data_IF_391401195770
#
_entry.id   IF_391401195770
#
_cell.length_a   1.000
_cell.length_b   1.000
_cell.length_c   1.000
_cell.angle_alpha   90.00
_cell.angle_beta   90.00
_cell.angle_gamma   90.00
#
_symmetry.space_group_name_H-M   'P 1'
#
loop_
_entity.id
_entity.type
_entity.pdbx_description
1 polymer ?
#
# COMPACT_ATOMS: atom_id res chain seq x y z
N UNK A 1 -25.72 48.59 -36.28
CA UNK A 1 -26.43 48.10 -35.33
C UNK A 1 -25.89 46.34 -35.63
N UNK A 2 -24.69 45.99 -34.97
CA UNK A 2 -24.57 44.54 -35.92
C UNK A 2 -24.92 43.62 -34.54
N UNK A 3 -26.47 42.80 -34.99
CA UNK A 3 -26.55 41.84 -34.41
C UNK A 3 -25.87 40.46 -34.50
N UNK A 4 -25.11 40.58 -33.19
CA UNK A 4 -24.37 39.04 -32.88
C UNK A 4 -25.21 38.15 -32.48
N UNK A 5 -25.81 37.59 -33.20
CA UNK A 5 -26.84 36.49 -33.05
C UNK A 5 -25.85 35.01 -33.05
N UNK A 6 -25.19 35.05 -31.93
CA UNK A 6 -24.22 33.90 -32.21
C UNK A 6 -25.28 32.48 -31.75
N UNK A 7 -25.82 31.52 -32.48
CA UNK A 7 -26.06 31.00 -32.24
C UNK A 7 -24.86 29.97 -31.96
N UNK A 8 -25.03 29.46 -30.50
CA UNK A 8 -24.32 28.67 -29.37
C UNK A 8 -24.17 27.28 -30.55
N UNK A 9 -22.92 26.93 -31.27
CA UNK A 9 -22.62 25.84 -31.76
C UNK A 9 -23.37 24.25 -31.20
N UNK A 10 -24.48 24.01 -31.53
CA UNK A 10 -24.94 22.73 -30.99
C UNK A 10 -24.29 21.66 -30.87
N UNK A 11 -23.38 21.67 -32.29
CA UNK A 11 -21.90 20.34 -32.19
C UNK A 11 -21.40 20.24 -30.78
N UNK A 12 -20.00 21.40 -30.90
CA UNK A 12 -19.68 21.45 -29.72
C UNK A 12 -20.38 21.30 -28.60
N UNK A 13 -21.48 22.07 -28.11
CA UNK A 13 -22.03 21.48 -27.44
C UNK A 13 -22.16 19.93 -26.94
N UNK A 14 -22.97 19.36 -27.94
CA UNK A 14 -23.07 17.97 -27.46
C UNK A 14 -21.32 16.88 -27.39
N UNK A 15 -20.50 17.58 -28.31
CA UNK A 15 -19.30 16.78 -27.66
C UNK A 15 -18.53 17.18 -26.25
N UNK A 16 -18.80 18.49 -26.33
CA UNK A 16 -18.11 18.96 -24.91
C UNK A 16 -19.15 17.42 -23.70
N UNK A 17 -20.14 17.57 -23.90
CA UNK A 17 -21.36 17.04 -22.83
C UNK A 17 -21.12 15.62 -23.29
N UNK A 18 -20.77 14.61 -24.18
CA UNK A 18 -20.42 13.47 -24.77
C UNK A 18 -18.96 12.74 -23.76
N UNK A 19 -17.88 14.17 -23.85
CA UNK A 19 -16.91 13.76 -23.38
C UNK A 19 -16.68 13.91 -21.89
N UNK A 20 -17.89 14.96 -21.14
CA UNK A 20 -17.91 15.28 -20.05
C UNK A 20 -18.28 14.09 -19.47
N UNK A 21 -19.68 12.93 -19.93
CA UNK A 21 -20.46 11.96 -19.60
C UNK A 21 -18.93 10.90 -19.42
N UNK A 22 -18.04 10.66 -20.25
CA UNK A 22 -17.06 9.68 -19.87
C UNK A 22 -15.91 9.59 -19.68
N UNK A 23 -15.93 11.07 -19.13
CA UNK A 23 -14.90 11.64 -17.73
C UNK A 23 -15.51 11.72 -16.31
N UNK A 24 -16.82 11.98 -16.32
CA UNK A 24 -17.37 12.09 -15.10
C UNK A 24 -17.09 10.46 -14.50
N UNK A 25 -16.69 9.05 -14.68
CA UNK A 25 -16.13 8.71 -13.50
C UNK A 25 -14.91 9.09 -12.90
N UNK A 26 -13.96 9.30 -13.79
CA UNK A 26 -12.49 10.06 -13.23
C UNK A 26 -12.55 11.31 -12.64
N UNK A 27 -13.68 11.98 -11.90
CA UNK A 27 -13.98 13.04 -11.44
C UNK A 27 -14.96 12.91 -10.04
N UNK A 28 -15.62 11.77 -10.01
CA UNK A 28 -16.50 10.84 -8.95
C UNK A 28 -15.39 10.53 -8.13
N UNK A 29 -15.53 11.36 -6.58
CA UNK A 29 -14.70 10.05 -5.65
C UNK A 29 -14.85 8.92 -5.72
N UNK A 30 -14.05 7.80 -5.46
CA UNK A 30 -14.07 6.71 -5.32
C UNK A 30 -15.05 6.09 -4.00
N UNK A 31 -15.70 4.70 -3.74
CA UNK A 31 -16.85 4.69 -3.00
C UNK A 31 -16.07 4.45 -1.73
N UNK A 32 -16.65 5.07 -0.61
CA UNK A 32 -15.96 5.20 0.62
C UNK A 32 -15.68 3.68 1.06
N UNK A 33 -14.50 2.67 0.67
CA UNK A 33 -14.63 1.17 0.86
C UNK A 33 -13.45 1.12 2.27
N UNK A 34 -13.77 0.68 3.30
CA UNK A 34 -12.73 0.20 4.50
C UNK A 34 -11.89 -0.51 3.91
N UNK A 35 -10.92 -1.03 4.28
CA UNK A 35 -9.67 -1.99 3.87
C UNK A 35 -10.54 -3.29 3.63
N UNK A 36 -11.39 -3.97 4.80
CA UNK A 36 -12.03 -5.16 4.70
C UNK A 36 -12.53 -5.36 4.34
N UNK A 37 -13.67 -4.37 3.54
CA UNK A 37 -14.77 -4.43 2.70
C UNK A 37 -14.40 -4.52 1.26
N UNK A 38 -12.45 -3.70 1.26
CA UNK A 38 -12.11 -3.73 -0.33
C UNK A 38 -11.82 -5.09 -0.50
N UNK A 39 -10.74 -5.55 0.28
CA UNK A 39 -10.27 -6.75 0.40
C UNK A 39 -11.27 -7.96 0.01
N UNK A 40 -12.41 -7.54 0.89
CA UNK A 40 -13.27 -9.34 0.42
C UNK A 40 -14.17 -8.96 -0.76
N UNK A 41 -14.12 -7.75 -1.98
CA UNK A 41 -14.78 -7.43 -2.60
C UNK A 41 -13.80 -7.58 -3.89
N UNK A 42 -12.60 -7.27 -4.02
CA UNK A 42 -11.78 -7.61 -5.22
C UNK A 42 -10.52 -8.25 -4.88
N UNK A 43 -9.75 -8.75 -3.90
CA UNK A 43 -8.46 -9.25 -3.56
C UNK A 43 -8.42 -10.29 -3.89
N UNK A 44 -7.74 -10.80 -4.42
CA UNK A 44 -7.55 -12.59 -4.86
C UNK A 44 -6.26 -13.66 -4.05
N UNK A 45 -5.98 -14.53 -3.61
CA UNK A 45 -5.20 -15.08 -3.47
C UNK A 45 -4.66 -15.83 -4.26
N UNK A 46 -3.42 -15.98 -4.64
CA UNK A 46 -2.28 -16.59 -5.66
C UNK A 46 -2.62 -17.98 -5.28
N UNK A 47 -2.42 -18.96 -6.23
CA UNK A 47 -2.11 -20.37 -5.92
C UNK A 47 -0.62 -20.68 -5.24
N UNK A 48 0.59 -19.81 -5.31
CA UNK A 48 1.84 -20.00 -5.22
C UNK A 48 1.78 -19.80 -3.77
N UNK A 49 0.76 -18.71 -3.54
CA UNK A 49 1.15 -18.45 -2.00
C UNK A 49 0.36 -18.80 -1.06
N UNK A 50 -1.08 -19.20 -1.20
CA UNK A 50 -2.12 -19.75 -0.44
C UNK A 50 -2.81 -20.93 -0.25
N UNK A 51 -2.98 -21.63 0.67
CA UNK A 51 -3.63 -22.70 1.18
C UNK A 51 -4.97 -22.57 0.40
N UNK A 52 -5.63 -21.54 0.09
CA UNK A 52 -7.07 -21.79 -0.05
C UNK A 52 -7.11 -20.61 -1.39
N UNK A 53 -7.22 -20.96 -2.60
CA UNK A 53 -7.05 -20.10 -3.98
C UNK A 53 -8.46 -18.82 -4.34
N UNK A 54 -8.05 -18.26 -4.78
CA UNK A 54 -9.30 -17.19 -5.13
C UNK A 54 -9.77 -16.66 -4.31
N UNK A 55 -10.96 -15.57 -4.49
CA UNK A 55 -11.38 -14.15 -3.78
C UNK A 55 -11.22 -14.61 -2.51
N UNK A 56 -10.45 -12.94 -1.94
CA UNK A 56 -9.99 -13.34 -0.55
C UNK A 56 -11.30 -13.26 0.13
N UNK A 57 -11.55 -13.95 1.50
CA UNK A 57 -12.41 -13.99 2.44
C UNK A 57 -11.60 -13.86 3.58
N UNK A 58 -12.23 -12.29 4.63
CA UNK A 58 -11.20 -12.27 5.78
C UNK A 58 -11.60 -13.30 6.91
N UNK A 59 -11.39 -13.64 8.22
CA UNK A 59 -11.91 -13.81 9.50
C UNK A 59 -12.27 -12.83 10.38
N UNK A 60 -13.21 -12.61 10.84
CA UNK A 60 -13.93 -11.93 11.69
C UNK A 60 -12.79 -11.05 12.46
N UNK A 61 -12.04 -11.75 12.81
CA UNK A 61 -10.63 -11.03 13.44
C UNK A 61 -10.26 -9.93 13.06
N UNK A 62 -9.67 -10.44 11.84
CA UNK A 62 -8.87 -9.70 10.32
C UNK A 62 -9.89 -8.15 10.22
N UNK A 63 -10.86 -8.07 10.04
CA UNK A 63 -11.90 -6.99 9.95
C UNK A 63 -11.38 -5.96 10.73
N UNK A 64 -11.30 -6.17 12.01
CA UNK A 64 -10.87 -5.24 12.94
C UNK A 64 -9.52 -4.65 12.61
N UNK A 65 -8.76 -5.40 12.27
CA UNK A 65 -7.20 -4.90 12.00
C UNK A 65 -7.25 -4.48 10.64
N UNK A 66 -7.81 -4.46 9.58
CA UNK A 66 -7.89 -4.12 8.33
C UNK A 66 -8.49 -3.05 8.30
N UNK A 67 -9.60 -2.87 8.96
CA UNK A 67 -9.97 -1.37 9.16
C UNK A 67 -10.09 -0.34 10.17
N UNK A 68 -8.84 -0.56 10.93
CA UNK A 68 -8.00 0.55 11.60
C UNK A 68 -7.28 0.83 10.67
N UNK A 69 -6.97 -0.06 9.87
CA UNK A 69 -6.05 0.94 8.97
C UNK A 69 -6.15 1.83 8.15
N UNK A 70 -7.40 1.71 7.54
CA UNK A 70 -8.18 2.81 6.99
C UNK A 70 -9.31 3.56 7.40
N UNK A 71 -9.15 3.60 8.83
CA UNK A 71 -10.08 4.41 9.68
C UNK A 71 -8.96 6.12 9.29
N UNK A 72 -9.64 6.74 9.12
CA UNK A 72 -8.63 8.47 9.00
C UNK A 72 -8.74 9.01 10.40
N UNK A 73 -9.11 9.06 11.26
CA UNK A 73 -8.73 9.07 12.78
C UNK A 73 -7.88 8.39 13.00
N UNK A 74 -7.21 7.43 12.77
CA UNK A 74 -5.91 6.58 13.17
C UNK A 74 -5.04 6.92 12.39
N UNK A 75 -3.54 7.20 12.93
CA UNK A 75 -2.67 7.34 11.90
C UNK A 75 -1.55 6.34 12.46
N UNK A 76 -1.40 5.80 13.56
CA UNK A 76 -0.53 4.73 13.92
C UNK A 76 -1.02 3.46 14.49
N UNK A 77 -0.40 2.34 13.81
CA UNK A 77 -1.35 0.57 13.82
C UNK A 77 -0.43 -0.23 14.23
N UNK A 78 -0.39 -0.77 15.84
CA UNK A 78 0.53 -1.45 16.24
C UNK A 78 0.17 -3.16 16.26
N UNK A 79 0.39 -3.82 15.53
CA UNK A 79 -0.38 -5.78 15.52
C UNK A 79 0.79 -6.00 15.78
N UNK A 80 0.33 -6.58 17.34
CA UNK A 80 0.85 -7.57 18.06
C UNK A 80 0.29 -9.04 17.84
N UNK A 81 1.33 -9.67 17.14
CA UNK A 81 0.28 -10.94 16.69
C UNK A 81 0.87 -12.26 16.87
N UNK A 82 0.45 -13.51 17.06
CA UNK A 82 1.44 -14.47 16.66
C UNK A 82 1.71 -15.07 15.20
N UNK A 83 2.43 -15.89 15.22
CA UNK A 83 2.69 -16.68 13.48
C UNK A 83 1.47 -17.17 12.86
N UNK A 84 1.64 -17.02 11.78
CA UNK A 84 0.53 -18.10 10.65
C UNK A 84 -1.03 -17.29 10.93
N UNK A 85 -1.19 -15.95 11.35
CA UNK A 85 -2.61 -15.40 11.45
C UNK A 85 -3.06 -15.09 10.30
N UNK A 86 -2.30 -15.07 8.89
CA UNK A 86 -2.65 -14.14 7.83
C UNK A 86 -2.11 -12.88 7.97
N UNK A 87 -1.32 -12.26 8.80
CA UNK A 87 -0.71 -11.03 9.07
C UNK A 87 -0.22 -10.35 7.77
N UNK A 88 0.37 -11.41 6.84
CA UNK A 88 1.24 -11.03 5.56
C UNK A 88 -0.07 -10.57 4.38
N UNK A 89 -0.91 -11.51 4.40
CA UNK A 89 -2.38 -10.95 3.09
C UNK A 89 -2.77 -9.83 3.99
N UNK A 90 -3.28 -9.20 4.94
CA UNK A 90 -3.87 -8.30 5.62
C UNK A 90 -2.75 -6.81 4.78
N UNK A 91 -1.23 -7.36 5.09
CA UNK A 91 -0.65 -6.17 4.29
C UNK A 91 -0.38 -6.02 2.65
N UNK A 92 -0.53 -7.59 2.09
CA UNK A 92 -0.80 -7.07 1.04
C UNK A 92 -2.09 -6.74 0.64
N UNK A 93 -2.98 -6.82 0.91
CA UNK A 93 -4.37 -5.81 1.09
C UNK A 93 -4.61 -4.59 0.80
N UNK A 94 -3.56 -4.31 2.26
CA UNK A 94 -2.78 -2.51 2.33
C UNK A 94 -2.73 -2.18 1.21
N UNK A 95 -1.85 -2.64 0.79
CA UNK A 95 -0.69 -2.44 -0.54
C UNK A 95 -1.84 -2.17 -1.62
N UNK A 96 -2.73 -3.21 -2.06
CA UNK A 96 -3.91 -3.25 -2.90
C UNK A 96 -4.62 -2.11 -2.86
N UNK A 97 -4.81 -1.71 -1.59
CA UNK A 97 -5.93 -0.83 -1.55
C UNK A 97 -5.37 0.45 -1.69
N UNK A 98 -4.07 0.79 -1.23
CA UNK A 98 -3.16 2.25 -1.48
C UNK A 98 -2.76 2.12 -2.78
N UNK A 99 -2.97 0.91 -3.54
CA UNK A 99 -2.52 1.46 -4.99
C UNK A 99 -3.42 1.63 -6.21
N UNK A 100 -4.82 0.95 -5.56
CA UNK A 100 -5.98 0.98 -6.60
C UNK A 100 -7.08 2.25 -6.10
N UNK A 101 -7.57 2.09 -5.20
CA UNK A 101 -8.40 2.44 -4.22
C UNK A 101 -8.04 4.02 -4.01
N UNK A 102 -6.94 4.43 -3.18
CA UNK A 102 -6.19 5.41 -2.67
C UNK A 102 -5.50 5.57 -3.08
N UNK A 103 -5.19 6.07 -4.43
CA UNK A 103 -3.16 6.20 -4.90
C UNK A 103 -2.42 6.52 -3.93
N UNK A 104 -1.34 6.44 -3.68
CA UNK A 104 -0.68 6.46 -2.77
C UNK A 104 0.70 6.22 -2.70
N UNK A 105 1.98 6.90 -3.04
CA UNK A 105 3.26 6.61 -2.43
C UNK A 105 3.56 5.62 -0.92
N UNK A 106 3.95 4.39 -1.45
CA UNK A 106 3.35 3.15 -0.36
C UNK A 106 4.90 2.20 -0.28
N UNK A 107 5.62 2.73 1.16
CA UNK A 107 6.80 2.09 1.70
C UNK A 107 6.27 0.57 2.38
N UNK A 108 7.10 -0.20 1.86
CA UNK A 108 7.14 -1.80 2.45
C UNK A 108 8.36 -1.98 2.99
N UNK A 109 8.51 -1.95 4.30
CA UNK A 109 9.76 -2.46 4.88
C UNK A 109 9.98 -3.73 5.85
N UNK A 110 10.89 -4.77 5.06
CA UNK A 110 11.33 -5.87 5.66
C UNK A 110 12.84 -6.37 6.42
N UNK A 111 12.93 -6.79 7.61
CA UNK A 111 13.89 -7.60 8.02
C UNK A 111 15.22 -7.42 7.27
N UNK A 112 15.22 -7.81 5.97
CA UNK A 112 16.47 -7.91 4.92
C UNK A 112 16.19 -7.48 3.74
N UNK A 113 17.04 -6.80 3.01
CA UNK A 113 17.17 -6.48 1.66
C UNK A 113 16.22 -8.21 1.11
N UNK A 114 17.43 -8.89 0.94
CA UNK A 114 16.72 -10.49 0.46
C UNK A 114 15.44 -10.62 0.75
N UNK A 115 14.61 -10.42 2.23
CA UNK A 115 13.12 -10.44 2.37
C UNK A 115 12.41 -9.92 1.86
N UNK A 116 12.93 -8.38 1.23
CA UNK A 116 11.94 -7.43 0.11
C UNK A 116 11.94 -7.84 -0.46
N UNK A 117 12.68 -8.58 -1.40
CA UNK A 117 13.24 -8.91 -3.01
C UNK A 117 12.32 -10.21 -2.88
N UNK A 118 12.42 -10.98 -2.07
CA UNK A 118 11.66 -12.30 -2.22
C UNK A 118 10.29 -11.96 -1.51
N UNK A 119 9.88 -11.10 -1.20
CA UNK A 119 8.78 -10.38 -0.69
C UNK A 119 7.77 -9.63 -2.14
N UNK A 120 8.78 -9.39 -2.85
CA UNK A 120 8.08 -8.74 -3.78
C UNK A 120 7.62 -9.71 -4.96
N UNK A 121 8.68 -10.35 -5.12
CA UNK A 121 8.43 -11.67 -6.29
C UNK A 121 7.66 -12.78 -5.66
N UNK A 122 7.43 -13.33 -4.71
CA UNK A 122 6.56 -14.19 -4.19
C UNK A 122 5.09 -13.71 -3.29
N UNK A 123 4.86 -12.74 -3.32
CA UNK A 123 3.49 -11.98 -2.84
C UNK A 123 3.40 -10.93 -3.44
N UNK A 124 3.72 -9.98 -3.64
CA UNK A 124 3.36 -8.93 -4.65
C UNK A 124 3.38 -8.57 -5.96
N UNK A 125 3.94 -9.45 -6.39
CA UNK A 125 3.79 -9.71 -8.12
C UNK A 125 2.83 -10.78 -8.63
N UNK A 126 2.69 -11.66 -8.07
CA UNK A 126 1.46 -12.46 -8.13
C UNK A 126 0.00 -11.57 -7.57
N UNK A 127 -0.12 -11.31 -6.60
CA UNK A 127 -0.98 -10.59 -5.95
C UNK A 127 -1.57 -9.51 -7.30
N UNK A 128 -0.65 -8.61 -7.77
CA UNK A 128 -0.54 -7.32 -9.41
C UNK A 128 -0.85 -8.38 -9.96
N UNK A 129 -0.71 -9.50 -10.52
CA UNK A 129 -1.30 -10.03 -11.26
C UNK A 129 -2.55 -10.57 -11.81
N UNK A 130 -2.99 -11.53 -10.27
CA UNK A 130 -4.21 -11.57 -10.05
C UNK A 130 -5.64 -11.28 -9.55
N UNK A 131 -5.53 -9.86 -9.16
CA UNK A 131 -6.29 -8.88 -8.44
C UNK A 131 -6.73 -8.49 -9.77
N UNK A 132 -7.98 -8.28 -10.74
CA UNK A 132 -7.94 -7.36 -11.24
C UNK A 132 -7.73 -5.88 -11.65
N UNK A 133 -8.10 -5.42 -10.36
CA UNK A 133 -8.22 -4.00 -10.72
C UNK A 133 -6.56 -3.58 -10.52
N UNK A 134 -5.67 -4.50 -9.41
CA UNK A 134 -4.37 -4.15 -9.82
C UNK A 134 -3.86 -4.55 -11.45
N UNK A 135 -3.82 -5.56 -11.63
CA UNK A 135 -3.46 -5.87 -13.08
C UNK A 135 -3.78 -4.70 -14.37
N UNK A 136 -5.08 -3.92 -13.80
CA UNK A 136 -5.42 -2.50 -14.85
C UNK A 136 -4.14 -1.76 -14.71
N UNK A 137 -3.36 -1.27 -13.52
CA UNK A 137 -2.68 -0.25 -13.35
C UNK A 137 -1.68 -0.69 -13.57
N UNK A 138 -0.68 -1.70 -13.15
CA UNK A 138 0.70 -2.69 -13.36
C UNK A 138 1.50 -1.96 -14.55
N UNK A 139 0.75 -1.89 -15.92
CA UNK A 139 1.38 -1.92 -16.89
C UNK A 139 1.50 -2.81 -17.07
N UNK A 140 2.88 -2.82 -18.69
CA UNK A 140 3.01 -3.98 -19.66
C UNK A 140 4.46 -4.50 -18.60
N UNK A 141 4.63 -5.94 -18.26
CA UNK A 141 5.71 -6.33 -17.21
C UNK A 141 6.67 -5.92 -18.29
N UNK A 142 6.56 -6.35 -19.45
CA UNK A 142 7.84 -6.47 -20.51
C UNK A 142 8.68 -5.32 -21.33
N UNK A 143 7.77 -4.24 -20.50
CA UNK A 143 8.51 -2.64 -21.08
C UNK A 143 9.22 -2.32 -20.14
N UNK A 144 10.67 -2.13 -20.95
CA UNK A 144 11.88 -1.31 -20.09
C UNK A 144 11.66 -0.43 -19.51
N UNK A 145 11.31 -0.39 -18.58
CA UNK A 145 10.99 0.97 -17.68
C UNK A 145 12.41 0.94 -16.74
N UNK A 146 13.28 2.22 -16.82
CA UNK A 146 13.90 2.05 -15.38
C UNK A 146 13.64 2.54 -13.85
N UNK A 147 12.25 2.51 -14.37
CA UNK A 147 11.51 2.79 -12.76
C UNK A 147 10.62 2.07 -12.59
N UNK A 148 11.07 0.72 -12.96
CA UNK A 148 10.22 -0.51 -12.81
C UNK A 148 11.21 -1.70 -12.03
N UNK A 149 11.91 -1.71 -10.88
CA UNK A 149 12.94 -2.70 -10.39
C UNK A 149 11.67 -3.92 -9.46
N UNK A 150 12.63 -4.74 -8.92
CA UNK A 150 12.46 -5.69 -7.91
C UNK A 150 11.40 -4.67 -6.80
N UNK A 151 12.58 -3.81 -6.27
CA UNK A 151 11.99 -3.60 -5.01
C UNK A 151 11.22 -2.17 -5.12
N UNK A 152 11.42 -1.49 -6.15
CA UNK A 152 10.76 -0.32 -6.70
C UNK A 152 9.54 -0.03 -7.76
N UNK A 153 8.19 -0.28 -7.54
CA UNK A 153 7.48 -0.49 -8.45
C UNK A 153 6.28 0.82 -8.94
N UNK A 154 6.18 1.49 -10.21
CA UNK A 154 5.19 2.72 -10.29
C UNK A 154 4.53 2.07 -11.28
N UNK A 155 2.86 2.42 -11.09
CA UNK A 155 1.81 2.38 -11.48
C UNK A 155 1.23 3.78 -12.76
N UNK A 156 0.24 3.03 -13.35
CA UNK A 156 -0.27 3.58 -14.46
C UNK A 156 -0.91 5.20 -14.21
N UNK A 157 -1.65 5.00 -12.47
CA UNK A 157 -2.10 6.21 -11.65
C UNK A 157 -1.81 6.77 -11.35
N UNK A 158 0.01 6.59 -11.23
CA UNK A 158 0.61 7.74 -10.18
C UNK A 158 0.96 7.25 -9.12
N UNK A 159 0.66 6.07 -8.36
CA UNK A 159 0.91 5.33 -7.17
C UNK A 159 2.33 4.47 -7.45
N UNK A 160 2.94 4.46 -6.34
CA UNK A 160 4.31 3.75 -6.16
C UNK A 160 4.52 2.85 -4.89
N UNK A 161 5.34 1.78 -5.23
CA UNK A 161 5.41 1.32 -4.45
C UNK A 161 6.89 0.59 -4.30
N UNK A 162 7.35 1.19 -2.66
CA UNK A 162 8.92 0.78 -2.58
C UNK A 162 8.86 -0.01 -1.27
N UNK A 163 10.30 -0.86 -1.77
CA UNK A 163 10.43 -1.93 -0.52
C UNK A 163 11.76 -1.69 -0.09
N UNK A 164 11.89 -2.12 1.27
CA UNK A 164 13.02 -1.59 1.64
C UNK A 164 13.45 -2.86 2.83
N UNK A 165 14.39 -3.06 3.04
CA UNK A 165 15.31 -4.16 4.08
C UNK A 165 15.62 -2.95 5.25
N UNK A 166 15.42 -3.06 6.63
CA UNK A 166 16.03 -2.63 7.35
C UNK A 166 16.92 -3.05 8.03
N UNK A 167 17.89 -4.19 7.34
CA UNK A 167 19.39 -3.99 7.34
C UNK A 167 20.25 -3.13 6.56
N UNK A 168 19.61 -2.42 5.56
CA UNK A 168 19.77 -1.05 5.05
C UNK A 168 19.99 0.16 4.90
N UNK A 169 20.13 1.17 5.31
CA UNK A 169 20.11 2.60 6.09
C UNK A 169 19.91 3.26 5.01
N UNK A 170 20.91 3.32 3.75
CA UNK A 170 20.85 3.86 2.72
C UNK A 170 19.26 3.81 1.91
N UNK A 171 18.81 2.61 2.20
CA UNK A 171 17.71 2.34 1.33
C UNK A 171 16.27 3.54 1.94
N UNK A 172 16.54 3.78 3.06
CA UNK A 172 15.45 4.86 3.58
C UNK A 172 15.72 6.15 2.48
N UNK A 173 16.67 6.76 2.04
CA UNK A 173 17.58 7.83 1.69
C UNK A 173 16.57 8.01 0.36
N UNK A 174 15.83 9.30 0.27
CA UNK A 174 15.57 9.68 -0.59
C UNK A 174 14.08 9.41 -1.13
N UNK A 175 13.15 8.61 -0.34
CA UNK A 175 11.72 8.28 0.12
C UNK A 175 11.07 9.26 0.73
N UNK A 176 9.94 9.58 0.06
CA UNK A 176 8.74 10.69 0.43
C UNK A 176 7.62 9.56 0.14
N UNK A 177 6.69 9.16 1.59
CA UNK A 177 5.85 8.36 1.01
C UNK A 177 4.98 8.39 2.50
N UNK A 178 3.45 7.92 2.18
CA UNK A 178 2.23 8.39 2.69
C UNK A 178 1.95 7.10 3.50
N UNK A 179 2.60 6.02 2.90
CA UNK A 179 1.47 4.85 3.64
C UNK A 179 2.91 3.82 3.94
N UNK A 180 3.35 3.77 5.05
CA UNK A 180 4.34 2.58 5.80
C UNK A 180 3.88 1.62 6.46
N UNK A 181 4.21 0.61 6.04
CA UNK A 181 3.88 -0.60 6.56
C UNK A 181 5.22 -1.48 7.16
N UNK A 182 5.45 -1.58 8.54
CA UNK A 182 7.01 -2.14 8.95
C UNK A 182 6.55 -3.94 9.32
N UNK A 183 7.25 -4.58 8.88
CA UNK A 183 6.83 -6.19 8.91
C UNK A 183 7.41 -6.93 9.50
N UNK A 184 7.16 -7.75 10.31
CA UNK A 184 8.65 -8.60 11.48
C UNK A 184 9.33 -7.63 12.07
N UNK A 185 8.99 -6.11 12.71
CA UNK A 185 9.26 -5.51 13.27
C UNK A 185 10.49 -6.27 14.68
N UNK A 186 10.31 -6.98 15.17
CA UNK A 186 11.23 -7.91 15.63
C UNK A 186 11.99 -8.35 15.43
N UNK A 187 12.39 -8.14 14.36
CA UNK A 187 13.55 -9.60 13.39
C UNK A 187 14.46 -8.53 13.21
N UNK A 188 14.10 -6.72 13.42
CA UNK A 188 15.26 -5.80 12.92
C UNK A 188 16.05 -5.89 13.24
N UNK A 189 17.61 -5.26 12.96
CA UNK A 189 18.83 -5.49 13.52
C UNK A 189 18.72 -4.77 14.84
N UNK A 190 19.08 -5.03 15.97
CA UNK A 190 18.89 -4.49 17.22
C UNK A 190 20.32 -3.62 17.22
N UNK A 191 20.77 -3.49 16.80
CA UNK A 191 21.69 -2.08 16.73
C UNK A 191 21.18 -1.16 16.13
N UNK A 192 19.76 -0.93 15.13
CA UNK A 192 19.54 -0.23 14.53
C UNK A 192 20.10 -0.10 13.07
N UNK A 193 19.96 0.95 12.34
CA UNK A 193 20.32 1.18 10.83
C UNK A 193 22.08 1.46 10.71
N UNK A 194 22.72 0.66 11.43
CA UNK A 194 24.00 1.04 11.88
C UNK A 194 24.20 2.23 12.42
N UNK A 195 25.00 3.34 11.89
CA UNK A 195 25.05 5.02 12.58
C UNK A 195 23.55 5.52 12.79
N UNK A 196 22.68 5.25 11.34
CA UNK A 196 21.83 6.39 11.31
C UNK A 196 20.76 6.19 12.19
N UNK A 197 20.53 5.29 13.28
CA UNK A 197 19.78 4.95 14.20
C UNK A 197 18.78 4.19 14.20
N UNK A 198 17.45 4.21 14.87
CA UNK A 198 16.31 3.51 14.60
C UNK A 198 15.58 3.47 12.99
N UNK A 199 15.54 2.33 12.85
CA UNK A 199 14.87 1.89 11.57
C UNK A 199 13.51 2.70 11.27
N UNK A 200 12.48 2.62 12.14
CA UNK A 200 10.90 2.84 12.31
C UNK A 200 10.92 3.86 12.48
N UNK A 201 11.96 4.43 12.77
CA UNK A 201 12.36 6.18 12.91
C UNK A 201 12.33 6.56 12.04
N UNK A 202 13.37 6.06 11.26
CA UNK A 202 14.28 7.22 10.05
C UNK A 202 12.80 6.60 8.97
N UNK A 203 12.39 5.33 8.96
CA UNK A 203 11.09 5.17 7.74
C UNK A 203 9.90 6.00 8.39
N UNK A 204 9.51 6.02 9.73
CA UNK A 204 8.52 7.00 9.85
C UNK A 204 8.67 8.83 9.30
N UNK A 205 10.15 9.05 9.43
CA UNK A 205 10.61 10.46 8.78
C UNK A 205 10.20 10.58 7.83
N UNK A 206 9.75 9.73 6.61
CA UNK A 206 9.77 9.45 5.67
C UNK A 206 8.09 9.86 4.64
N UNK A 207 7.05 10.09 5.82
CA UNK A 207 5.67 10.25 5.92
C UNK A 207 5.45 11.67 6.40
N UNK A 208 6.81 12.69 6.90
CA UNK A 208 6.34 13.68 7.82
C UNK A 208 5.66 14.78 7.09
N UNK A 209 5.90 14.85 5.68
CA UNK A 209 5.16 15.79 4.82
C UNK A 209 3.56 15.51 4.31
N UNK A 210 3.16 14.69 4.53
CA UNK A 210 1.59 14.14 4.71
C UNK A 210 0.95 13.96 5.85
N UNK A 211 -0.18 15.06 5.74
CA UNK A 211 -0.97 15.18 6.89
C UNK A 211 -1.98 14.07 7.06
N UNK A 212 -2.25 12.90 6.75
CA UNK A 212 -2.90 12.02 6.07
C UNK A 212 -2.15 10.62 6.03
N UNK A 213 -1.07 10.75 6.76
CA UNK A 213 0.06 9.59 6.60
C UNK A 213 -0.77 8.10 7.27
N UNK A 214 -0.18 7.25 6.90
CA UNK A 214 -0.58 5.59 7.77
C UNK A 214 0.75 5.00 7.98
N UNK A 215 0.38 5.06 9.27
CA UNK A 215 1.95 4.32 9.91
C UNK A 215 1.46 2.82 10.60
N UNK A 216 2.12 1.61 9.74
CA UNK A 216 1.17 0.01 10.52
C UNK A 216 2.87 -0.56 10.70
N UNK A 217 2.74 -1.20 12.05
CA UNK A 217 3.65 -2.15 12.61
C UNK A 217 3.10 -3.38 13.10
N UNK A 218 3.74 -4.31 12.50
CA UNK A 218 3.34 -5.70 12.95
C UNK A 218 4.43 -6.58 13.18
N UNK A 219 4.18 -7.80 14.21
CA UNK A 219 5.06 -8.68 13.99
C UNK A 219 4.81 -9.62 15.31
N UNK A 220 5.64 -10.91 15.53
CA UNK A 220 5.43 -11.70 16.69
C UNK A 220 6.51 -11.54 17.77
N UNK A 221 5.91 -11.32 18.59
CA UNK A 221 7.13 -10.78 19.90
C UNK A 221 8.19 -11.49 20.11
N UNK A 222 9.27 -10.87 20.45
CA UNK A 222 10.49 -12.28 20.67
C UNK A 222 10.59 -12.30 22.36
N UNK A 223 11.25 -11.40 22.68
CA UNK A 223 11.99 -10.87 23.98
C UNK A 223 11.18 -9.88 24.93
N UNK A 224 10.42 -10.84 25.89
CA UNK A 224 9.89 -9.59 26.83
C UNK A 224 10.50 -8.07 27.63
N UNK A 225 10.19 -7.00 27.22
CA UNK A 225 10.59 -6.18 27.86
C UNK A 225 12.06 -5.55 26.59
N UNK A 226 11.99 -6.31 25.65
CA UNK A 226 12.76 -5.93 24.53
C UNK A 226 12.26 -5.91 23.01
N UNK A 227 11.04 -6.24 22.91
CA UNK A 227 10.25 -6.48 21.74
C UNK A 227 10.08 -5.25 21.22
N UNK A 228 9.81 -4.93 19.86
CA UNK A 228 9.63 -3.33 19.59
C UNK A 228 8.23 -3.69 19.22
N UNK A 229 7.98 -5.00 18.81
CA UNK A 229 6.69 -4.84 18.94
C UNK A 229 5.64 -4.32 20.29
N UNK A 230 5.87 -5.33 20.99
CA UNK A 230 5.28 -5.10 22.38
C UNK A 230 5.60 -3.93 22.84
N UNK A 231 6.73 -3.09 22.45
CA UNK A 231 6.73 -1.66 23.13
C UNK A 231 5.75 -0.69 22.19
N UNK A 232 5.94 -0.59 21.18
CA UNK A 232 5.17 0.10 20.10
C UNK A 232 3.21 0.07 20.12
N UNK A 233 2.69 -1.64 20.82
CA UNK A 233 1.78 -1.53 20.88
C UNK A 233 0.97 -1.03 22.61
N UNK A 234 2.21 -1.37 23.30
CA UNK A 234 1.86 -0.28 24.52
C UNK A 234 1.35 0.95 24.45
N UNK A 235 2.55 1.42 23.20
CA UNK A 235 1.94 3.52 23.05
C UNK A 235 1.08 3.56 22.16
N UNK A 236 0.38 2.59 21.82
CA UNK A 236 -0.75 2.97 20.59
C UNK A 236 -2.32 2.87 21.48
#
# INVERSE_FOLDING_TARGET
MITIEEKANTSAWQNFTQELYKRRPDIRPPEPLSLSVWANKYAVLSKETSAQTGRFRSFAYQDGMMDAITDPTVTYVSVMKSARVGYTKILDHVVGYYLAHDPSPILVVQPRVEDAEDYSKTEIAPMLRDTPVLAEISGDPKAKNSNQTILKKTFLNGSNLTLVGANSPGGFRRITCRIILFDEVDGYPSGGAGVEGDQIALGTKRSETFWNRKIVLGSTPTVKGASRIEKSFGDS
#
